data_IF_291910916855
#
_entry.id   IF_291910916855
#
_cell.length_a   1.000
_cell.length_b   1.000
_cell.length_c   1.000
_cell.angle_alpha   90.00
_cell.angle_beta   90.00
_cell.angle_gamma   90.00
#
_symmetry.space_group_name_H-M   'P 1'
#
loop_
_entity.id
_entity.type
_entity.pdbx_description
1 polymer ?
#
# COMPACT_ATOMS: atom_id res chain seq x y z
N UNK A 1 19.70 17.48 -17.80
CA UNK A 1 19.98 16.73 -17.16
C UNK A 1 20.07 17.06 -15.60
N UNK A 2 18.40 16.01 -15.57
CA UNK A 2 17.68 16.42 -13.81
C UNK A 2 18.77 15.63 -12.88
N UNK A 3 19.46 14.94 -12.81
CA UNK A 3 20.81 14.85 -12.12
C UNK A 3 21.76 16.06 -11.73
N UNK A 4 21.96 17.08 -12.83
CA UNK A 4 22.78 18.21 -12.49
C UNK A 4 22.40 18.78 -11.82
N UNK A 5 21.05 19.31 -12.44
CA UNK A 5 19.99 20.37 -11.16
C UNK A 5 19.50 19.65 -10.34
N UNK A 6 19.66 18.67 -9.47
CA UNK A 6 19.37 17.88 -8.57
C UNK A 6 20.77 18.32 -7.56
N UNK A 7 22.08 18.10 -8.07
CA UNK A 7 23.04 18.36 -7.13
C UNK A 7 23.12 19.87 -7.26
N UNK A 8 22.88 20.51 -8.65
CA UNK A 8 23.00 22.09 -7.99
C UNK A 8 22.25 22.70 -6.99
N UNK A 9 21.20 22.33 -7.03
CA UNK A 9 19.93 22.36 -5.96
C UNK A 9 20.32 21.89 -4.32
N UNK A 10 21.15 21.04 -4.65
CA UNK A 10 21.42 20.78 -3.01
C UNK A 10 22.44 21.41 -2.55
N UNK A 11 23.42 21.92 -3.51
CA UNK A 11 24.52 22.99 -3.12
C UNK A 11 23.62 24.57 -2.79
N UNK A 12 22.99 25.27 -3.68
CA UNK A 12 22.20 25.91 -3.18
C UNK A 12 21.08 26.19 -2.20
N UNK A 13 21.39 24.90 -1.77
CA UNK A 13 20.33 24.61 -0.13
C UNK A 13 21.13 25.05 0.94
N UNK A 14 22.30 24.43 0.96
CA UNK A 14 23.27 24.43 2.10
C UNK A 14 23.77 25.81 2.04
N UNK A 15 23.93 26.92 1.10
CA UNK A 15 25.26 27.80 1.10
C UNK A 15 23.87 28.70 1.83
N UNK A 16 25.34 29.51 2.85
CA UNK A 16 24.85 30.75 3.96
C UNK A 16 24.28 31.98 3.32
N UNK A 17 23.68 31.83 2.62
CA UNK A 17 22.94 32.82 1.86
C UNK A 17 23.04 34.04 2.72
N UNK A 18 22.47 33.69 4.14
CA UNK A 18 22.17 34.61 5.18
C UNK A 18 24.02 35.80 5.94
N UNK A 19 24.56 34.79 5.34
CA UNK A 19 26.05 35.61 5.55
C UNK A 19 26.67 36.53 4.41
N UNK A 20 26.01 36.45 3.41
CA UNK A 20 26.27 36.80 2.15
C UNK A 20 25.21 38.03 2.28
N UNK A 21 24.19 38.48 2.74
CA UNK A 21 23.34 39.74 2.59
C UNK A 21 21.81 39.46 1.96
N UNK A 22 21.81 37.79 1.54
CA UNK A 22 20.46 37.49 0.99
C UNK A 22 19.75 37.00 1.47
N UNK A 23 18.19 37.39 1.37
CA UNK A 23 17.15 36.54 1.86
C UNK A 23 17.18 34.91 1.57
N UNK A 24 17.08 34.43 3.19
CA UNK A 24 16.79 33.01 2.63
C UNK A 24 15.82 32.19 2.14
N UNK A 25 14.65 32.90 2.27
CA UNK A 25 13.36 31.96 1.98
C UNK A 25 13.28 31.95 0.53
N UNK A 26 13.60 32.75 -0.38
CA UNK A 26 13.23 32.76 -2.09
C UNK A 26 14.23 31.49 -2.62
N UNK A 27 15.79 31.69 -1.77
CA UNK A 27 16.89 31.24 -2.64
C UNK A 27 16.46 29.45 -2.28
N UNK A 28 15.96 29.18 -0.75
CA UNK A 28 15.00 27.89 -0.33
C UNK A 28 14.22 27.39 -1.49
N UNK A 29 13.00 28.11 -1.63
CA UNK A 29 12.22 27.99 -2.58
C UNK A 29 12.25 27.33 -3.80
N UNK A 30 13.12 28.04 -4.50
CA UNK A 30 13.69 28.02 -5.71
C UNK A 30 14.43 26.80 -5.73
N UNK A 31 15.70 26.06 -4.84
CA UNK A 31 16.15 25.03 -4.77
C UNK A 31 15.15 24.13 -5.08
N UNK A 32 13.75 24.20 -4.17
CA UNK A 32 13.37 23.01 -3.64
C UNK A 32 12.02 23.23 -5.07
N UNK A 33 12.20 23.72 -5.69
CA UNK A 33 11.36 23.54 -7.12
C UNK A 33 11.76 23.60 -8.82
N UNK A 34 13.24 23.80 -8.67
CA UNK A 34 14.18 23.63 -9.62
C UNK A 34 14.31 21.72 -9.90
N UNK A 35 14.24 20.97 -9.21
CA UNK A 35 14.11 19.32 -9.47
C UNK A 35 13.12 18.91 -10.26
N UNK A 36 11.81 19.23 -9.74
CA UNK A 36 10.19 19.15 -9.86
C UNK A 36 10.27 19.42 -11.49
N UNK A 37 10.84 21.08 -11.56
CA UNK A 37 10.51 21.29 -12.94
C UNK A 37 11.61 20.54 -14.13
N UNK A 38 12.71 20.37 -13.46
CA UNK A 38 13.39 19.28 -14.94
C UNK A 38 12.84 18.20 -14.82
N UNK A 39 12.05 17.30 -13.51
CA UNK A 39 11.88 16.38 -14.03
C UNK A 39 10.30 16.14 -15.26
N UNK A 40 9.64 17.57 -14.51
CA UNK A 40 8.21 17.68 -15.48
C UNK A 40 8.61 17.86 -16.71
N UNK A 41 9.64 19.06 -17.17
CA UNK A 41 10.59 19.03 -18.09
C UNK A 41 11.19 18.34 -19.24
N UNK A 42 11.55 17.31 -18.36
CA UNK A 42 12.19 15.99 -19.61
C UNK A 42 10.89 15.02 -19.60
N UNK A 43 9.86 15.12 -18.97
CA UNK A 43 9.01 14.00 -19.09
C UNK A 43 8.07 14.88 -20.63
N UNK A 44 8.15 16.11 -20.65
CA UNK A 44 7.59 16.44 -21.56
C UNK A 44 8.02 16.30 -22.83
N UNK A 45 9.41 16.15 -23.21
CA UNK A 45 10.16 15.83 -23.89
C UNK A 45 10.82 14.46 -24.12
N UNK A 46 10.23 12.75 -23.34
CA UNK A 46 10.28 11.95 -23.53
C UNK A 46 9.52 11.30 -25.01
N UNK A 47 10.08 10.46 -25.91
CA UNK A 47 9.53 9.53 -26.71
C UNK A 47 9.35 8.25 -25.18
N UNK A 48 8.39 7.32 -26.17
CA UNK A 48 7.55 6.42 -25.51
C UNK A 48 8.98 5.33 -24.54
N UNK A 49 9.84 5.45 -24.76
CA UNK A 49 10.97 4.12 -24.14
C UNK A 49 11.90 5.59 -23.11
N UNK A 50 11.96 5.68 -21.73
CA UNK A 50 12.76 6.39 -21.54
C UNK A 50 14.05 5.52 -21.03
N UNK A 51 15.25 6.19 -21.25
CA UNK A 51 16.30 5.50 -21.17
C UNK A 51 16.91 5.53 -19.82
N UNK A 52 17.26 4.46 -19.21
CA UNK A 52 18.15 3.95 -18.40
C UNK A 52 18.53 4.94 -17.05
N UNK A 53 19.48 6.23 -17.67
CA UNK A 53 19.35 7.78 -17.03
C UNK A 53 18.67 8.40 -16.35
N UNK A 54 17.48 8.24 -16.80
CA UNK A 54 16.59 9.03 -16.85
C UNK A 54 15.86 8.01 -15.54
N UNK A 55 15.83 7.34 -15.27
CA UNK A 55 15.31 6.45 -13.96
C UNK A 55 16.43 7.02 -12.76
N UNK A 56 17.47 6.68 -13.20
CA UNK A 56 18.99 7.26 -12.05
C UNK A 56 18.36 8.29 -11.63
N UNK A 57 18.44 9.58 -12.31
CA UNK A 57 17.81 11.13 -12.19
C UNK A 57 16.40 11.56 -11.15
N UNK A 58 15.21 10.46 -11.61
CA UNK A 58 14.02 10.75 -10.93
C UNK A 58 14.43 10.03 -9.21
N UNK A 59 15.53 9.01 -9.04
CA UNK A 59 15.86 7.84 -7.72
C UNK A 59 16.51 9.44 -6.93
N UNK A 60 17.64 9.70 -7.83
CA UNK A 60 18.62 10.99 -7.17
C UNK A 60 17.22 12.04 -6.92
N UNK A 61 16.55 12.47 -7.52
CA UNK A 61 15.90 13.71 -7.28
C UNK A 61 15.20 13.42 -5.71
N UNK A 62 14.36 12.08 -5.84
CA UNK A 62 13.36 11.55 -4.72
C UNK A 62 14.65 11.07 -3.36
N UNK A 63 15.69 11.01 -3.65
CA UNK A 63 16.71 10.44 -2.32
C UNK A 63 17.28 12.28 -2.21
N UNK A 64 16.95 13.49 -2.98
CA UNK A 64 17.52 14.60 -2.56
C UNK A 64 15.93 15.34 -1.49
N UNK A 65 14.81 14.78 -1.80
CA UNK A 65 13.90 15.15 -1.04
C UNK A 65 14.13 14.70 0.60
N UNK A 66 14.35 13.33 0.66
CA UNK A 66 14.36 12.26 1.41
C UNK A 66 15.13 12.65 2.77
N UNK A 67 16.50 13.21 1.86
CA UNK A 67 17.93 13.84 2.88
C UNK A 67 17.31 14.92 3.25
N UNK A 68 17.02 16.53 2.66
CA UNK A 68 16.18 17.43 2.98
C UNK A 68 14.98 17.35 3.76
N UNK A 69 14.14 16.14 4.18
CA UNK A 69 13.17 15.87 4.62
C UNK A 69 14.16 15.65 6.23
N UNK A 70 14.63 14.61 6.28
CA UNK A 70 15.38 14.51 7.78
C UNK A 70 15.82 15.77 8.21
N UNK A 71 16.84 16.33 7.51
CA UNK A 71 17.45 17.51 7.83
C UNK A 71 16.56 18.20 8.58
N UNK A 72 14.97 18.86 7.50
CA UNK A 72 14.61 19.89 7.90
C UNK A 72 13.37 19.86 9.16
N UNK A 73 13.32 17.85 9.69
CA UNK A 73 12.27 17.43 10.45
C UNK A 73 10.74 17.44 9.55
N UNK A 74 10.67 17.72 8.36
CA UNK A 74 9.46 18.05 7.28
C UNK A 74 8.86 17.34 6.66
N UNK A 75 8.63 16.10 7.35
CA UNK A 75 7.59 14.73 6.66
C UNK A 75 6.93 15.09 5.54
N UNK A 76 6.40 16.13 5.14
CA UNK A 76 5.82 16.68 3.80
C UNK A 76 6.22 16.37 2.78
N UNK A 77 7.73 16.58 2.73
CA UNK A 77 8.89 16.72 1.58
C UNK A 77 8.95 15.39 1.08
N UNK A 78 8.66 14.05 2.44
CA UNK A 78 8.58 12.33 1.84
C UNK A 78 7.86 12.18 0.85
N UNK A 79 6.55 12.56 0.84
CA UNK A 79 5.45 12.46 0.30
C UNK A 79 5.99 12.79 -1.20
N UNK A 80 6.35 13.79 -1.61
CA UNK A 80 6.88 14.16 -2.78
C UNK A 80 8.14 12.93 -3.80
N UNK A 81 9.17 12.67 -2.77
CA UNK A 81 9.89 11.59 -3.02
C UNK A 81 9.02 10.48 -3.02
N UNK A 82 7.90 9.79 -2.62
CA UNK A 82 7.23 8.82 -2.81
C UNK A 82 6.22 8.69 -4.09
N UNK A 83 6.11 10.00 -3.94
CA UNK A 83 5.46 9.96 -5.57
C UNK A 83 6.03 9.98 -6.61
N UNK A 84 7.08 10.51 -6.72
CA UNK A 84 8.37 10.09 -7.89
C UNK A 84 9.18 9.15 -8.19
N UNK A 85 8.92 8.22 -6.89
CA UNK A 85 9.61 6.65 -6.61
C UNK A 85 8.53 6.00 -7.79
N UNK A 86 7.17 6.26 -7.44
CA UNK A 86 5.86 5.71 -7.41
C UNK A 86 5.94 5.98 -9.04
N UNK A 87 6.08 7.15 -9.43
CA UNK A 87 5.89 7.48 -10.85
C UNK A 87 7.17 6.59 -12.12
N UNK A 88 8.38 6.80 -11.25
CA UNK A 88 9.44 6.07 -11.92
C UNK A 88 9.36 4.32 -11.70
N UNK A 89 8.17 4.11 -11.03
CA UNK A 89 8.09 2.64 -10.66
C UNK A 89 7.03 2.26 -12.20
N UNK A 90 6.09 3.10 -12.21
CA UNK A 90 4.76 2.94 -13.12
C UNK A 90 5.33 2.98 -14.82
N UNK A 91 6.43 3.89 -14.86
CA UNK A 91 6.81 4.14 -16.09
C UNK A 91 7.86 2.98 -16.53
N UNK A 92 8.65 2.37 -15.74
CA UNK A 92 9.42 1.21 -15.76
C UNK A 92 8.64 -0.25 -16.07
N UNK A 93 7.75 -0.22 -15.55
CA UNK A 93 6.38 -1.46 -15.67
C UNK A 93 6.05 -1.00 -17.06
N UNK A 94 5.21 -0.25 -17.57
CA UNK A 94 5.23 -0.12 -18.89
C UNK A 94 5.66 -0.14 -20.06
N UNK A 95 6.93 0.16 -19.65
CA UNK A 95 8.28 0.09 -20.56
C UNK A 95 8.61 -1.42 -20.86
N UNK A 96 8.53 -2.09 -19.63
CA UNK A 96 8.36 -3.56 -20.04
C UNK A 96 7.90 -4.60 -21.32
N UNK A 97 6.70 -3.93 -21.43
CA UNK A 97 5.85 -4.07 -22.19
C UNK A 97 5.26 -5.67 -21.87
N UNK A 98 5.33 -6.20 -20.77
CA UNK A 98 4.53 -6.82 -20.42
C UNK A 98 3.33 -6.74 -20.32
N UNK A 99 2.21 -8.01 -20.41
CA UNK A 99 0.76 -7.84 -19.63
C UNK A 99 0.98 -7.94 -18.42
N UNK A 100 1.46 -7.16 -17.59
CA UNK A 100 1.80 -7.64 -16.24
C UNK A 100 0.77 -7.09 -15.59
N UNK A 101 0.69 -7.66 -14.64
CA UNK A 101 -0.65 -8.17 -13.75
C UNK A 101 -0.85 -6.87 -12.95
N UNK A 102 -2.01 -5.95 -12.91
CA UNK A 102 -2.43 -4.99 -12.52
C UNK A 102 -1.74 -4.54 -11.45
N UNK A 103 -1.96 -5.55 -10.41
CA UNK A 103 -1.21 -6.30 -8.83
C UNK A 103 -0.01 -5.25 -8.64
N UNK A 104 1.13 -5.49 -9.66
CA UNK A 104 1.92 -5.07 -9.90
C UNK A 104 1.95 -3.05 -9.84
N UNK A 105 0.73 -2.95 -10.55
CA UNK A 105 0.79 -1.32 -10.50
C UNK A 105 0.15 -1.13 -9.30
N UNK A 106 -0.85 -1.71 -8.80
CA UNK A 106 -0.97 -1.49 -7.24
C UNK A 106 -0.72 -1.60 -6.14
N UNK A 107 0.62 -2.45 -6.12
CA UNK A 107 1.28 -2.53 -5.02
C UNK A 107 2.51 -1.85 -4.72
N UNK A 108 2.63 -0.82 -5.64
CA UNK A 108 3.46 0.10 -4.92
C UNK A 108 2.55 1.45 -4.15
N UNK A 109 1.57 1.78 -4.49
CA UNK A 109 0.56 2.56 -4.18
C UNK A 109 0.09 2.39 -3.08
N UNK A 110 -0.44 1.20 -2.72
CA UNK A 110 -0.47 0.62 -1.69
C UNK A 110 0.29 0.66 -0.53
N UNK A 111 1.29 0.17 -0.85
CA UNK A 111 2.39 0.40 0.09
C UNK A 111 3.01 1.74 0.59
N UNK A 112 2.60 3.24 -0.36
CA UNK A 112 2.69 3.94 -0.14
C UNK A 112 2.35 4.60 0.69
N UNK A 113 0.54 4.12 0.51
CA UNK A 113 -0.32 4.08 1.46
C UNK A 113 -0.01 3.94 3.17
N UNK A 114 0.57 2.98 3.17
CA UNK A 114 0.52 1.47 4.33
C UNK A 114 1.77 2.97 5.20
N UNK A 115 3.60 3.18 4.28
CA UNK A 115 4.27 4.17 4.79
C UNK A 115 3.57 5.79 5.06
N UNK A 116 3.02 5.97 4.55
CA UNK A 116 2.12 7.27 5.06
C UNK A 116 2.00 7.37 6.12
N UNK A 117 0.89 6.13 6.51
CA UNK A 117 0.27 5.69 8.06
C UNK A 117 1.29 5.26 9.26
N UNK A 118 2.49 5.35 9.08
CA UNK A 118 3.44 4.42 9.39
C UNK A 118 4.24 5.87 10.12
N UNK A 119 4.66 6.87 9.11
CA UNK A 119 5.97 7.86 9.05
C UNK A 119 5.06 9.30 9.47
N UNK A 120 3.95 9.30 9.17
CA UNK A 120 3.22 10.89 9.32
C UNK A 120 3.08 11.21 10.97
N UNK A 121 3.53 12.06 11.17
CA UNK A 121 3.34 12.32 12.90
C UNK A 121 2.47 13.00 13.32
N UNK A 122 1.70 13.77 12.30
CA UNK A 122 0.06 14.04 12.53
C UNK A 122 -0.90 12.81 12.92
N UNK A 123 -0.71 11.66 11.92
CA UNK A 123 -1.21 10.66 12.38
C UNK A 123 -1.02 10.17 13.55
N UNK A 124 0.55 10.14 14.11
CA UNK A 124 0.61 9.50 15.42
C UNK A 124 -0.37 10.41 16.95
N UNK A 125 -0.60 11.11 16.64
CA UNK A 125 -1.64 11.37 17.87
C UNK A 125 -2.74 10.79 17.71
N UNK A 126 -3.09 10.68 19.37
CA UNK A 126 -4.28 9.59 19.11
C UNK A 126 -5.54 10.02 18.91
N UNK A 127 -5.93 11.09 18.68
CA UNK A 127 -7.12 11.82 17.96
C UNK A 127 -7.20 11.26 16.70
N UNK A 128 -5.92 10.71 16.11
CA UNK A 128 -6.05 10.69 14.66
C UNK A 128 -6.08 9.03 14.15
N UNK A 129 -6.59 8.32 15.57
CA UNK A 129 -6.11 6.54 15.52
C UNK A 129 -7.16 5.90 14.11
N UNK A 130 -8.35 6.96 13.92
CA UNK A 130 -9.22 6.30 12.87
C UNK A 130 -8.43 6.63 11.72
N UNK A 131 -7.99 7.65 11.54
CA UNK A 131 -7.75 8.42 10.18
C UNK A 131 -6.08 7.01 9.75
N UNK A 132 -5.78 6.89 10.57
CA UNK A 132 -4.31 5.65 10.27
C UNK A 132 -4.91 4.40 10.42
N UNK A 133 -5.93 3.93 10.92
CA UNK A 133 -6.94 2.67 10.73
C UNK A 133 -7.51 2.44 9.36
N UNK A 134 -7.84 3.96 8.94
CA UNK A 134 -9.00 3.83 7.77
C UNK A 134 -7.60 3.91 6.45
N UNK A 135 -6.63 4.65 6.66
CA UNK A 135 -5.32 4.46 5.79
C UNK A 135 -5.04 3.17 5.60
N UNK A 136 -4.51 2.73 6.63
CA UNK A 136 -4.02 0.83 6.68
C UNK A 136 -4.64 0.19 5.94
N UNK A 137 -6.27 0.05 6.03
CA UNK A 137 -7.45 -0.40 5.20
C UNK A 137 -7.77 -0.26 3.87
N UNK A 138 -7.51 0.81 3.73
CA UNK A 138 -7.28 0.87 2.15
C UNK A 138 -6.28 0.22 1.49
N UNK A 139 -4.73 0.87 1.95
CA UNK A 139 -3.63 0.20 1.43
C UNK A 139 -3.89 -1.05 1.30
N UNK A 140 -4.14 -1.60 2.28
CA UNK A 140 -3.86 -3.33 2.05
C UNK A 140 -5.37 -3.52 1.26
N UNK A 141 -6.19 -3.03 1.71
CA UNK A 141 -7.86 -3.66 0.92
C UNK A 141 -7.39 -3.39 -0.56
N UNK A 142 -6.54 -2.28 -1.25
CA UNK A 142 -6.54 -2.32 -2.66
C UNK A 142 -5.58 -3.01 -2.60
N UNK A 143 -4.59 -3.51 -2.28
CA UNK A 143 -3.69 -4.51 -2.81
C UNK A 143 -4.53 -6.02 -2.99
N UNK A 144 -5.10 -5.96 -1.89
CA UNK A 144 -5.94 -7.64 -1.44
C UNK A 144 -6.63 -7.39 -2.73
N UNK A 145 -7.73 -6.56 -3.08
CA UNK A 145 -8.81 -6.39 -3.75
C UNK A 145 -8.74 -6.67 -5.11
N UNK A 146 -7.13 -6.31 -5.53
CA UNK A 146 -6.48 -6.02 -6.83
C UNK A 146 -6.08 -7.30 -7.23
N UNK A 147 -5.89 -7.96 -6.27
CA UNK A 147 -4.76 -9.48 -6.21
C UNK A 147 -6.14 -10.68 -6.45
N UNK A 148 -7.54 -10.56 -6.00
CA UNK A 148 -8.60 -11.23 -6.13
C UNK A 148 -9.32 -11.11 -7.46
N UNK A 149 -9.49 -9.98 -8.29
CA UNK A 149 -9.85 -9.09 -9.59
C UNK A 149 -9.02 -10.29 -10.77
N UNK A 150 -7.28 -10.14 -10.32
CA UNK A 150 -6.76 -10.54 -11.83
C UNK A 150 -6.54 -11.99 -11.48
N UNK A 151 -6.74 -12.54 -10.48
CA UNK A 151 -6.15 -13.86 -9.96
C UNK A 151 -7.78 -15.01 -9.91
N UNK A 152 -9.08 -14.91 -10.77
CA UNK A 152 -9.99 -15.24 -10.35
C UNK A 152 -9.94 -16.72 -10.65
N UNK A 153 -9.42 -17.16 -11.37
CA UNK A 153 -9.49 -18.44 -12.13
C UNK A 153 -8.31 -19.37 -11.34
N UNK A 154 -6.74 -19.09 -10.60
CA UNK A 154 -6.03 -19.73 -9.66
C UNK A 154 -6.11 -19.77 -8.82
N UNK A 155 -6.65 -18.30 -8.40
CA UNK A 155 -7.22 -18.37 -6.88
C UNK A 155 -6.21 -18.73 -5.57
N UNK A 156 -5.04 -18.96 -6.18
CA UNK A 156 -3.53 -19.03 -5.48
C UNK A 156 -2.48 -17.97 -4.93
N UNK A 157 -2.47 -17.04 -5.57
CA UNK A 157 -1.72 -15.62 -5.71
C UNK A 157 -2.66 -14.96 -4.69
N UNK A 158 -3.90 -14.69 -4.68
CA UNK A 158 -5.26 -14.03 -3.46
C UNK A 158 -4.83 -14.62 -2.02
N UNK A 159 -5.09 -16.26 -2.24
CA UNK A 159 -4.67 -16.87 -1.24
C UNK A 159 -3.14 -16.66 -0.14
N UNK A 160 -2.34 -16.38 -0.96
CA UNK A 160 -0.82 -16.35 -0.30
C UNK A 160 -1.03 -14.75 -0.16
N UNK A 161 -1.27 -14.03 -0.66
CA UNK A 161 -1.44 -12.11 -0.19
C UNK A 161 -2.34 -12.70 1.20
N UNK A 162 -3.56 -12.94 0.57
CA UNK A 162 -4.23 -13.12 2.25
C UNK A 162 -3.61 -13.75 3.27
N UNK A 163 -2.95 -14.85 3.15
CA UNK A 163 -2.07 -15.28 4.35
C UNK A 163 -1.13 -14.58 4.81
N UNK A 164 -0.43 -13.99 3.80
CA UNK A 164 0.33 -13.09 4.78
C UNK A 164 -0.26 -11.73 5.09
N UNK A 165 -0.98 -11.25 4.50
CA UNK A 165 -1.75 -10.14 5.12
C UNK A 165 -2.18 -10.18 6.63
N UNK A 166 -3.17 -11.60 6.77
CA UNK A 166 -3.26 -12.26 8.19
C UNK A 166 -2.28 -12.29 9.42
N UNK A 167 -1.20 -12.91 8.79
CA UNK A 167 0.16 -12.99 9.79
C UNK A 167 0.91 -11.36 9.76
N UNK A 168 0.62 -10.90 9.19
CA UNK A 168 1.23 -9.23 8.76
C UNK A 168 -0.09 -8.59 9.91
N UNK A 169 -1.30 -8.55 9.93
CA UNK A 169 -2.37 -7.97 10.97
C UNK A 169 -2.19 -8.80 12.22
N UNK A 170 -1.73 -9.72 12.55
CA UNK A 170 -1.40 -10.73 13.37
C UNK A 170 -0.07 -10.57 14.47
N UNK A 171 1.46 -10.29 13.67
CA UNK A 171 2.22 -9.97 13.87
C UNK A 171 2.67 -8.62 14.38
N UNK A 172 1.86 -7.83 13.91
CA UNK A 172 1.68 -6.21 14.07
C UNK A 172 0.13 -5.78 14.95
N UNK A 173 -0.08 -6.22 15.38
CA UNK A 173 -1.39 -6.11 16.08
C UNK A 173 -2.46 -5.12 15.46
N UNK A 174 -3.05 -5.19 13.97
CA UNK A 174 -3.37 -4.23 13.32
C UNK A 174 -4.26 -4.92 12.53
N UNK A 175 -5.96 -4.71 13.62
CA UNK A 175 -6.56 -4.98 13.00
C UNK A 175 -6.82 -4.91 11.02
N UNK A 176 -6.59 -3.69 10.71
CA UNK A 176 -6.46 -3.26 9.44
C UNK A 176 -6.59 -4.83 8.34
N UNK A 177 -5.06 -4.90 8.70
CA UNK A 177 -4.46 -6.35 7.94
C UNK A 177 -5.32 -7.34 8.39
N UNK A 178 -5.81 -7.99 9.33
CA UNK A 178 -6.60 -8.99 9.76
C UNK A 178 -7.52 -9.26 8.92
N UNK A 179 -8.78 -7.71 9.45
CA UNK A 179 -9.41 -8.15 8.68
C UNK A 179 -9.69 -8.19 6.60
N UNK A 180 -8.93 -7.46 6.44
CA UNK A 180 -8.69 -7.46 5.01
C UNK A 180 -8.22 -8.40 4.50
N UNK A 181 -6.92 -9.27 5.40
CA UNK A 181 -6.95 -10.95 5.17
C UNK A 181 -7.91 -11.88 4.99
N UNK A 182 -8.72 -11.56 6.39
CA UNK A 182 -9.71 -12.87 6.26
C UNK A 182 -10.71 -12.69 5.69
N UNK A 183 -11.12 -11.14 5.07
CA UNK A 183 -12.16 -11.32 3.78
C UNK A 183 -11.85 -11.40 2.55
N UNK A 184 -10.65 -11.17 2.48
CA UNK A 184 -9.78 -12.01 0.56
C UNK A 184 -10.09 -12.85 0.77
N UNK A 185 -9.55 -13.93 1.91
CA UNK A 185 -8.97 -15.48 2.47
C UNK A 185 -10.46 -15.72 1.98
N UNK A 186 -11.75 -15.54 2.26
CA UNK A 186 -12.92 -15.59 2.53
C UNK A 186 -13.63 -15.96 0.91
N UNK A 187 -13.06 -14.88 0.21
CA UNK A 187 -13.90 -14.47 -0.94
C UNK A 187 -13.49 -15.44 -2.13
N UNK A 188 -12.05 -15.38 -1.90
CA UNK A 188 -11.18 -16.09 -2.61
C UNK A 188 -11.79 -17.77 -2.88
N UNK A 189 -11.73 -18.21 -1.55
CA UNK A 189 -12.29 -20.11 -0.98
C UNK A 189 -14.25 -19.64 -1.33
N UNK A 190 -14.46 -19.05 -0.95
CA UNK A 190 -15.64 -19.08 -1.90
C UNK A 190 -15.98 -18.96 -3.29
N UNK A 191 -15.15 -18.40 -3.89
CA UNK A 191 -14.77 -18.33 -5.40
C UNK A 191 -14.57 -19.33 -6.38
N UNK A 192 -13.69 -20.03 -5.53
CA UNK A 192 -12.82 -20.95 -6.07
C UNK A 192 -14.18 -22.17 -5.60
N UNK A 193 -14.54 -22.62 -4.68
CA UNK A 193 -16.02 -23.39 -4.16
C UNK A 193 -16.80 -23.13 -5.82
N UNK A 194 -17.62 -21.59 -6.40
CA UNK A 194 -18.24 -21.76 -7.17
C UNK A 194 -17.18 -22.09 -8.32
N UNK A 195 -16.36 -22.12 -8.71
CA UNK A 195 -15.43 -22.36 -9.84
C UNK A 195 -15.79 -23.75 -9.87
N UNK A 196 -15.14 -24.46 -9.02
CA UNK A 196 -14.93 -25.90 -8.54
C UNK A 196 -16.28 -26.83 -8.75
N UNK A 197 -17.53 -25.96 -8.51
CA UNK A 197 -18.65 -26.36 -8.52
C UNK A 197 -19.55 -26.10 -10.00
N UNK A 198 -18.65 -25.21 -10.46
CA UNK A 198 -19.21 -25.15 -12.33
C UNK A 198 -18.77 -26.07 -13.47
N UNK A 199 -17.28 -26.48 -12.79
CA UNK A 199 -16.54 -27.30 -13.56
C UNK A 199 -16.46 -28.95 -13.52
N UNK A 200 -16.78 -29.20 -12.19
CA UNK A 200 -17.36 -30.58 -11.61
C UNK A 200 -19.03 -31.00 -11.23
N UNK A 201 -19.52 -31.62 -12.00
CA UNK A 201 -21.02 -31.66 -11.55
C UNK A 201 -20.83 -32.91 -10.30
N UNK A 202 -19.96 -33.41 -10.12
CA UNK A 202 -20.25 -34.34 -8.83
C UNK A 202 -19.75 -33.34 -7.84
N UNK A 203 -18.72 -32.35 -7.74
CA UNK A 203 -18.68 -31.61 -7.05
C UNK A 203 -20.13 -30.74 -6.60
N UNK A 204 -20.69 -30.55 -7.04
CA UNK A 204 -21.93 -29.89 -6.62
C UNK A 204 -22.79 -30.28 -5.76
N UNK A 205 -22.99 -31.49 -5.83
CA UNK A 205 -23.56 -32.09 -4.94
C UNK A 205 -22.89 -32.56 -3.37
N UNK A 206 -21.70 -33.12 -3.20
CA UNK A 206 -20.48 -32.58 -2.67
C UNK A 206 -20.65 -31.27 -1.48
N UNK A 207 -20.35 -30.10 -2.00
CA UNK A 207 -20.56 -29.25 -1.34
C UNK A 207 -21.73 -28.84 -1.27
N UNK A 208 -23.02 -28.80 -2.04
CA UNK A 208 -24.44 -28.60 -0.90
C UNK A 208 -24.60 -29.55 0.07
N UNK A 209 -24.18 -30.94 0.16
CA UNK A 209 -23.69 -31.70 1.63
C UNK A 209 -23.67 -31.33 2.40
N UNK A 210 -22.28 -30.85 1.98
CA UNK A 210 -21.32 -30.71 3.37
C UNK A 210 -21.34 -28.84 3.61
N UNK A 211 -21.85 -27.97 2.74
CA UNK A 211 -22.67 -26.61 3.68
C UNK A 211 -23.98 -27.15 4.33
N UNK A 212 -24.77 -27.85 3.67
CA UNK A 212 -25.97 -28.05 4.64
C UNK A 212 -25.83 -29.02 5.90
N UNK A 213 -24.82 -30.10 6.06
CA UNK A 213 -24.24 -30.46 7.61
C UNK A 213 -23.15 -29.42 8.00
N UNK A 214 -22.82 -28.58 7.61
CA UNK A 214 -22.00 -27.26 8.22
C UNK A 214 -23.30 -26.12 8.76
N UNK A 215 -24.07 -25.81 8.21
CA UNK A 215 -25.17 -24.63 8.67
C UNK A 215 -26.05 -25.55 9.76
N UNK A 216 -26.53 -26.80 9.62
CA UNK A 216 -26.61 -27.42 11.01
C UNK A 216 -26.18 -27.58 11.66
N UNK A 217 -24.79 -28.32 11.71
CA UNK A 217 -23.87 -27.94 13.04
C UNK A 217 -23.75 -26.68 13.54
N UNK A 218 -23.23 -25.70 12.84
CA UNK A 218 -23.24 -24.38 13.49
C UNK A 218 -24.45 -23.82 14.35
N UNK A 219 -25.56 -23.78 13.53
CA UNK A 219 -27.10 -24.18 14.43
C UNK A 219 -27.46 -24.91 15.71
N UNK A 220 -26.94 -25.79 15.67
CA UNK A 220 -26.78 -26.52 16.93
C UNK A 220 -25.80 -26.52 17.86
N UNK A 221 -24.32 -25.60 17.55
CA UNK A 221 -23.27 -25.68 18.58
C UNK A 221 -23.81 -23.87 19.00
N UNK A 222 -24.26 -23.24 17.89
CA UNK A 222 -24.87 -21.94 18.44
C UNK A 222 -25.79 -22.16 20.03
N UNK A 223 -26.98 -23.23 19.40
CA UNK A 223 -27.95 -23.27 20.42
C UNK A 223 -27.19 -24.02 21.85
N UNK A 224 -26.20 -24.79 21.57
CA UNK A 224 -26.15 -25.55 22.74
C UNK A 224 -24.56 -24.72 24.03
N UNK A 225 -24.25 -23.66 23.13
CA UNK A 225 -23.09 -23.05 23.44
C UNK A 225 -23.17 -22.03 23.22
N UNK A 226 -24.17 -21.08 23.25
CA UNK A 226 -24.71 -19.74 23.44
C UNK A 226 -23.81 -18.51 24.13
N UNK A 227 -23.80 -18.95 25.64
CA UNK A 227 -23.24 -18.51 26.43
C UNK A 227 -21.67 -18.54 26.65
N UNK A 228 -20.98 -19.62 26.16
CA UNK A 228 -19.73 -19.76 26.08
C UNK A 228 -19.07 -19.00 24.69
N UNK A 229 -19.99 -18.90 23.74
CA UNK A 229 -19.68 -17.97 22.36
C UNK A 229 -19.74 -16.97 22.79
N UNK A 230 -20.62 -16.00 22.98
CA UNK A 230 -20.96 -14.86 23.76
C UNK A 230 -19.81 -14.11 24.70
N UNK A 231 -19.38 -15.37 25.26
CA UNK A 231 -18.03 -14.67 26.47
C UNK A 231 -16.76 -14.57 25.38
N UNK A 232 -16.36 -15.58 24.66
CA UNK A 232 -15.63 -15.79 24.38
C UNK A 232 -15.46 -14.68 22.84
N UNK A 233 -16.79 -14.02 22.11
CA UNK A 233 -16.39 -13.14 21.41
C UNK A 233 -16.42 -11.80 21.86
N UNK A 234 -17.13 -12.01 23.25
CA UNK A 234 -16.73 -10.15 23.79
C UNK A 234 -15.49 -10.11 24.25
N UNK A 235 -14.61 -11.42 24.81
CA UNK A 235 -12.85 -11.32 25.05
C UNK A 235 -12.53 -11.26 23.95
N UNK A 236 -12.58 -11.11 22.87
CA UNK A 236 -11.92 -11.39 22.08
C UNK A 236 -12.03 -10.25 20.32
N UNK A 237 -13.66 -9.30 21.47
CA UNK A 237 -14.00 -7.86 21.28
C UNK A 237 -13.00 -7.01 21.72
N UNK A 238 -12.96 -7.41 22.68
CA UNK A 238 -11.99 -6.09 23.85
C UNK A 238 -10.54 -6.06 23.40
N UNK A 239 -10.14 -7.38 23.42
CA UNK A 239 -8.58 -7.70 23.39
C UNK A 239 -8.51 -7.03 21.62
N UNK A 240 -9.32 -7.19 20.63
CA UNK A 240 -9.31 -6.69 19.22
C UNK A 240 -9.39 -5.18 19.44
N UNK A 241 -10.39 -5.21 20.05
CA UNK A 241 -11.00 -3.23 20.75
C UNK A 241 -9.04 -2.59 21.20
N UNK A 242 -8.40 -3.16 22.15
CA UNK A 242 -7.00 -2.43 22.46
C UNK A 242 -6.08 -2.56 21.45
N UNK A 243 -6.17 -3.31 20.24
CA UNK A 243 -5.19 -3.71 18.99
C UNK A 243 -5.64 -2.07 18.30
N UNK A 244 -4.19 -2.00 17.88
CA UNK A 244 -4.06 -0.18 17.20
C UNK A 244 -4.84 -0.48 15.66
#
# INVERSE_FOLDING_TARGET
MPIITAIISYFIYILPWQNWGWPLKPWRRVSLIIPIITVVLTNLKLDLAPPWYWYASILITAGFYIAISQVNQQIRLTYISLGLINYAFVIWLNNLGGSIQTLIYVTPIGLSLLYVAKVDPMLKLPQNRNIRHNLRLFGSGIICFVALLENQWTGLLPGIISIIAIFAGLGLQTRAFLYVGTVTLIVNVFNQLIVLNSIYSFFKWIIGLIVGVAFIWIAASFETRREQINNLLQNWIEELEEWE
#
